data_IF_285232548594
#
_entry.id   IF_285232548594
#
_cell.length_a   1.000
_cell.length_b   1.000
_cell.length_c   1.000
_cell.angle_alpha   90.00
_cell.angle_beta   90.00
_cell.angle_gamma   90.00
#
_symmetry.space_group_name_H-M   'P 1'
#
loop_
_entity.id
_entity.type
_entity.pdbx_description
1 polymer ?
#
# COMPACT_ATOMS: atom_id res chain seq x y z
N UNK A 1 38.47 -14.12 -4.20
CA UNK A 1 37.36 -15.53 -4.03
C UNK A 1 36.16 -14.57 -4.98
N UNK A 2 35.59 -14.98 -6.21
CA UNK A 2 34.39 -14.24 -6.73
C UNK A 2 33.40 -15.16 -6.17
N UNK A 3 32.41 -14.30 -5.39
CA UNK A 3 31.27 -14.79 -5.11
C UNK A 3 30.58 -14.64 -5.88
N UNK A 4 30.00 -15.59 -5.99
CA UNK A 4 28.89 -16.26 -7.59
C UNK A 4 27.93 -15.33 -7.68
N UNK A 5 27.86 -14.27 -8.51
CA UNK A 5 25.78 -13.72 -8.79
C UNK A 5 25.49 -15.57 -9.17
N UNK A 6 24.19 -16.01 -7.98
CA UNK A 6 23.47 -16.72 -8.68
C UNK A 6 22.11 -16.32 -8.29
N UNK A 7 20.96 -15.93 -9.25
CA UNK A 7 19.99 -15.75 -9.07
C UNK A 7 19.09 -14.61 -7.92
N UNK A 8 18.98 -13.70 -9.26
CA UNK A 8 17.26 -13.18 -8.77
C UNK A 8 16.82 -13.10 -9.98
N UNK A 9 16.15 -14.13 -10.35
CA UNK A 9 15.01 -14.36 -11.53
C UNK A 9 13.68 -13.00 -10.85
N UNK A 10 13.64 -12.22 -11.76
CA UNK A 10 12.52 -11.26 -12.09
C UNK A 10 11.99 -11.24 -10.77
N UNK A 11 12.04 -10.35 -9.90
CA UNK A 11 10.70 -10.10 -9.08
C UNK A 11 10.75 -8.49 -9.67
N UNK A 12 9.95 -8.85 -11.06
CA UNK A 12 8.62 -7.85 -10.92
C UNK A 12 7.41 -8.66 -10.48
N UNK A 13 7.62 -8.16 -8.82
CA UNK A 13 6.31 -8.25 -8.30
C UNK A 13 5.23 -6.99 -8.82
N UNK A 14 4.95 -7.65 -10.14
CA UNK A 14 3.15 -7.61 -10.29
C UNK A 14 2.38 -8.45 -9.64
N UNK A 15 2.28 -7.25 -8.42
CA UNK A 15 1.36 -7.25 -7.27
C UNK A 15 0.09 -6.78 -7.26
N UNK A 16 -0.27 -6.27 -8.08
CA UNK A 16 -1.74 -5.99 -8.16
C UNK A 16 -1.63 -6.43 -9.77
N UNK A 17 -2.47 -7.43 -10.38
CA UNK A 17 -2.99 -7.46 -11.22
C UNK A 17 -4.32 -8.21 -10.64
N UNK A 18 -5.66 -7.52 -10.97
CA UNK A 18 -7.05 -8.14 -9.76
C UNK A 18 -6.94 -8.00 -8.60
N UNK A 19 -7.21 -6.22 -8.25
CA UNK A 19 -7.72 -5.86 -7.30
C UNK A 19 -9.49 -5.92 -8.04
N UNK A 20 -10.24 -6.76 -7.23
CA UNK A 20 -11.27 -6.95 -7.90
C UNK A 20 -12.86 -6.05 -7.64
N UNK A 21 -11.78 -5.17 -6.38
CA UNK A 21 -13.28 -4.08 -5.55
C UNK A 21 -13.28 -5.32 -4.60
N UNK A 22 -13.25 -6.27 -3.87
CA UNK A 22 -13.35 -6.87 -2.71
C UNK A 22 -13.55 -6.05 -1.67
N UNK A 23 -12.71 -4.82 -1.39
CA UNK A 23 -12.88 -4.15 -0.45
C UNK A 23 -14.03 -3.35 -0.01
N UNK A 24 -14.94 -3.06 -0.74
CA UNK A 24 -16.31 -2.07 -1.03
C UNK A 24 -17.10 -3.06 -0.18
N UNK A 25 -17.50 -2.91 0.93
CA UNK A 25 -18.65 -2.82 1.65
C UNK A 25 -20.34 -2.74 1.19
N UNK A 26 -21.21 -3.18 1.09
CA UNK A 26 -22.45 -3.43 1.31
C UNK A 26 -23.14 -2.51 1.77
N UNK A 27 -23.32 -1.31 2.65
CA UNK A 27 -24.45 -0.91 3.25
C UNK A 27 -25.70 -0.60 2.83
N UNK A 28 -26.42 -1.98 3.36
CA UNK A 28 -28.09 -1.69 2.86
C UNK A 28 -28.86 -0.84 3.42
N UNK A 29 -29.45 0.08 2.66
CA UNK A 29 -30.49 0.84 2.75
C UNK A 29 -31.10 0.82 4.05
N UNK A 30 -30.41 1.41 5.05
CA UNK A 30 -31.23 1.55 6.45
C UNK A 30 -31.43 2.97 7.04
N UNK A 31 -31.91 3.97 6.61
CA UNK A 31 -32.57 5.53 7.31
C UNK A 31 -32.39 5.19 8.51
N UNK A 32 -31.65 5.77 9.25
CA UNK A 32 -31.47 5.90 11.38
C UNK A 32 -31.25 7.38 11.07
N UNK A 33 -31.88 8.34 11.77
CA UNK A 33 -31.61 9.01 12.06
C UNK A 33 -30.93 8.93 13.59
N UNK A 34 -29.86 10.22 13.76
CA UNK A 34 -29.24 10.08 15.26
C UNK A 34 -27.88 11.12 15.02
N UNK A 35 -28.49 12.19 15.62
CA UNK A 35 -27.71 13.22 16.17
C UNK A 35 -26.81 13.12 17.29
N UNK A 36 -25.56 13.35 17.40
CA UNK A 36 -24.53 13.44 18.67
C UNK A 36 -23.32 14.08 18.67
N UNK A 37 -23.19 15.86 18.76
CA UNK A 37 -21.58 15.83 19.20
C UNK A 37 -21.07 15.47 20.25
N UNK A 38 -19.49 15.29 20.17
CA UNK A 38 -19.12 14.69 21.21
C UNK A 38 -17.42 14.46 21.05
N UNK A 39 -16.88 15.52 21.35
CA UNK A 39 -15.26 15.28 21.80
C UNK A 39 -15.12 14.24 22.60
N UNK A 40 -14.39 12.83 22.53
CA UNK A 40 -13.46 12.40 23.29
C UNK A 40 -12.16 11.97 22.65
N UNK A 41 -10.82 12.21 23.47
CA UNK A 41 -9.81 11.27 23.58
C UNK A 41 -10.28 9.79 24.11
N UNK A 42 -9.67 8.77 23.45
CA UNK A 42 -10.23 7.48 23.71
C UNK A 42 -9.28 6.10 23.20
N UNK A 43 -8.08 6.15 23.88
CA UNK A 43 -7.26 4.79 23.54
C UNK A 43 -8.19 3.96 23.35
N UNK A 44 -8.45 3.58 22.20
CA UNK A 44 -9.28 1.99 21.59
C UNK A 44 -8.59 0.86 21.03
N UNK A 45 -8.10 0.00 21.63
CA UNK A 45 -7.47 -0.93 20.42
C UNK A 45 -8.72 -1.64 19.59
N UNK A 46 -8.86 -1.36 18.34
CA UNK A 46 -9.13 -1.77 17.10
C UNK A 46 -8.57 -2.58 16.14
N UNK A 47 -8.75 -3.78 16.03
CA UNK A 47 -8.26 -4.35 14.86
C UNK A 47 -9.19 -3.95 13.61
N UNK A 48 -8.78 -2.67 13.45
CA UNK A 48 -8.82 -2.45 12.28
C UNK A 48 -7.62 -2.44 11.71
N UNK A 49 -7.60 -3.10 9.93
CA UNK A 49 -6.37 -3.42 9.04
C UNK A 49 -6.13 -1.72 8.82
N UNK A 50 -5.93 -0.93 9.66
CA UNK A 50 -5.25 0.29 9.16
C UNK A 50 -3.94 0.32 8.77
N UNK A 51 -3.58 0.85 7.76
CA UNK A 51 -2.46 1.53 7.32
C UNK A 51 -1.57 1.92 8.43
N UNK A 52 -0.90 1.62 8.67
CA UNK A 52 -0.01 2.22 10.08
C UNK A 52 1.47 2.17 9.37
N UNK A 53 1.41 3.32 8.74
CA UNK A 53 3.09 3.29 8.15
C UNK A 53 3.80 3.75 9.81
N UNK A 54 4.77 2.55 9.82
CA UNK A 54 5.38 2.67 10.89
C UNK A 54 6.39 3.80 11.79
N UNK A 55 6.44 5.11 10.74
CA UNK A 55 7.41 6.20 11.09
C UNK A 55 6.30 6.83 12.38
N UNK A 56 6.63 6.67 13.39
CA UNK A 56 6.93 7.39 14.30
C UNK A 56 7.29 9.43 14.27
N UNK A 57 7.09 9.97 14.92
CA UNK A 57 8.04 11.10 15.32
C UNK A 57 9.40 11.25 15.10
N UNK A 58 10.01 10.78 14.40
CA UNK A 58 11.41 10.16 14.16
C UNK A 58 12.02 10.47 12.76
N UNK A 59 11.08 11.58 11.91
CA UNK A 59 11.33 12.13 11.03
C UNK A 59 12.90 13.15 10.72
N UNK A 60 13.60 13.13 12.12
CA UNK A 60 14.62 13.85 11.54
C UNK A 60 16.16 13.53 11.72
N UNK A 61 16.03 12.05 11.72
CA UNK A 61 17.13 11.19 11.56
C UNK A 61 18.14 11.42 10.10
N UNK A 62 19.44 11.67 10.23
CA UNK A 62 20.26 12.19 9.15
C UNK A 62 21.63 11.40 9.71
N UNK A 63 22.10 10.63 8.66
CA UNK A 63 23.04 10.29 8.62
C UNK A 63 24.12 10.40 7.83
N UNK A 64 25.41 10.58 8.48
CA UNK A 64 26.83 10.82 7.65
C UNK A 64 27.41 10.01 7.02
N UNK A 65 27.04 8.55 7.30
CA UNK A 65 27.56 7.15 7.05
C UNK A 65 27.12 7.48 5.06
N UNK A 66 28.05 6.94 4.33
CA UNK A 66 28.15 7.07 2.76
C UNK A 66 27.25 5.84 2.19
N UNK A 67 26.73 4.79 3.08
CA UNK A 67 25.76 4.07 2.47
C UNK A 67 24.84 4.44 2.86
N UNK A 68 24.38 4.71 3.75
CA UNK A 68 23.26 5.54 3.97
C UNK A 68 22.57 6.66 3.24
N UNK A 69 23.35 7.47 3.17
CA UNK A 69 23.10 8.26 2.31
C UNK A 69 23.05 8.00 0.63
N UNK A 70 23.69 7.21 0.38
CA UNK A 70 23.07 6.42 -0.80
C UNK A 70 22.40 6.02 -1.29
N UNK A 71 22.02 4.91 -0.05
CA UNK A 71 20.50 4.07 -0.18
C UNK A 71 19.49 5.25 -0.05
N UNK A 72 19.35 6.24 0.68
CA UNK A 72 18.67 6.96 0.55
C UNK A 72 17.86 7.88 -0.60
N UNK A 73 18.92 8.50 -1.42
CA UNK A 73 19.40 9.02 -2.92
C UNK A 73 18.73 7.97 -3.67
N UNK A 74 18.88 6.41 -3.91
CA UNK A 74 18.33 5.12 -4.82
C UNK A 74 17.05 5.55 -4.02
N UNK A 75 16.36 5.10 -3.00
CA UNK A 75 14.95 5.11 -2.09
C UNK A 75 14.23 6.28 -3.11
N UNK A 76 14.98 7.59 -2.77
CA UNK A 76 14.26 8.70 -3.25
C UNK A 76 13.96 8.96 -4.75
N UNK A 77 14.91 8.29 -5.73
CA UNK A 77 14.81 7.94 -7.35
C UNK A 77 14.02 7.40 -7.40
N UNK A 78 13.49 5.76 -6.56
CA UNK A 78 12.72 4.85 -6.89
C UNK A 78 11.03 5.47 -6.32
N UNK A 79 11.18 6.02 -5.30
CA UNK A 79 10.08 6.58 -5.27
C UNK A 79 9.62 7.84 -5.89
N UNK A 80 10.22 8.39 -6.60
CA UNK A 80 9.85 9.72 -8.29
C UNK A 80 9.37 8.53 -8.95
N UNK A 81 10.07 7.40 -9.27
CA UNK A 81 9.35 6.75 -10.54
C UNK A 81 8.41 6.22 -10.62
N UNK A 82 8.00 5.23 -9.05
CA UNK A 82 6.81 4.88 -8.71
C UNK A 82 5.74 6.64 -9.03
N UNK A 83 6.24 7.46 -8.55
CA UNK A 83 4.81 8.49 -8.66
C UNK A 83 4.33 8.63 -10.25
N UNK A 84 5.95 8.39 -10.90
CA UNK A 84 5.64 8.71 -12.60
C UNK A 84 4.99 7.99 -13.12
N UNK A 85 4.89 6.50 -12.64
CA UNK A 85 4.43 5.46 -12.80
C UNK A 85 2.53 5.61 -12.55
N UNK A 86 2.77 5.69 -11.23
CA UNK A 86 1.38 6.29 -11.04
C UNK A 86 0.94 7.05 -11.28
N UNK A 87 1.01 8.45 -11.83
CA UNK A 87 0.33 9.14 -12.38
C UNK A 87 -0.08 8.60 -14.02
N UNK A 88 0.70 8.20 -14.88
CA UNK A 88 0.54 7.63 -16.02
C UNK A 88 -0.43 6.60 -15.74
N UNK A 89 -0.48 5.67 -14.92
CA UNK A 89 -1.73 4.39 -14.74
C UNK A 89 -2.71 5.09 -14.18
N UNK A 90 -2.87 6.10 -12.95
CA UNK A 90 -4.10 6.47 -12.47
C UNK A 90 -5.06 7.63 -13.80
N UNK A 91 -3.81 8.08 -14.43
CA UNK A 91 -4.40 8.81 -15.75
C UNK A 91 -5.57 8.11 -16.75
N UNK A 92 -5.05 6.51 -16.91
CA UNK A 92 -5.38 5.63 -17.77
C UNK A 92 -6.74 5.41 -16.88
N UNK A 93 -6.60 5.11 -16.05
CA UNK A 93 -7.95 5.10 -14.87
C UNK A 93 -8.80 5.67 -14.98
N UNK A 94 -8.76 7.01 -14.56
CA UNK A 94 -9.81 8.22 -14.63
C UNK A 94 -10.13 8.70 -15.88
N UNK A 95 -9.45 8.35 -16.95
CA UNK A 95 -9.90 8.57 -18.52
C UNK A 95 -11.02 7.53 -18.61
N UNK A 96 -10.69 6.32 -17.93
CA UNK A 96 -11.54 5.64 -18.75
C UNK A 96 -13.18 5.20 -17.45
N UNK A 97 -12.92 6.02 -16.44
CA UNK A 97 -14.26 6.68 -15.75
C UNK A 97 -14.71 7.58 -16.12
N UNK A 98 -14.16 8.60 -17.06
CA UNK A 98 -14.83 9.63 -17.47
C UNK A 98 -15.55 9.31 -18.92
N UNK A 99 -14.60 8.81 -19.28
CA UNK A 99 -15.29 7.82 -21.07
C UNK A 99 -16.42 7.22 -20.44
N UNK A 100 -17.24 7.07 -19.36
CA UNK A 100 -17.98 5.73 -18.98
C UNK A 100 -17.85 4.42 -19.15
N UNK A 101 -16.46 4.20 -19.61
CA UNK A 101 -16.34 2.99 -20.10
C UNK A 101 -15.96 2.23 -18.56
N UNK A 102 -17.11 1.24 -17.98
CA UNK A 102 -17.16 0.46 -16.72
C UNK A 102 -16.48 -0.47 -16.61
N UNK A 103 -16.43 -1.50 -17.99
CA UNK A 103 -15.08 -2.47 -17.66
C UNK A 103 -13.65 -1.99 -17.82
N UNK A 104 -13.12 -1.12 -18.75
CA UNK A 104 -12.25 -0.44 -18.92
C UNK A 104 -11.49 0.12 -17.57
N UNK A 105 -12.27 0.91 -16.97
CA UNK A 105 -12.32 1.40 -15.06
C UNK A 105 -12.11 0.69 -14.41
N UNK A 106 -12.87 -0.71 -13.96
CA UNK A 106 -12.54 -1.90 -13.71
C UNK A 106 -11.25 -2.66 -13.61
N UNK A 107 -11.04 -3.00 -14.66
CA UNK A 107 -10.00 -3.32 -15.60
C UNK A 107 -8.07 -2.17 -15.26
N UNK A 108 -8.62 -1.09 -14.91
CA UNK A 108 -7.19 -0.01 -14.46
C UNK A 108 -7.50 0.24 -13.06
N UNK A 109 -8.47 -0.18 -12.30
CA UNK A 109 -8.25 0.22 -10.97
C UNK A 109 -6.73 -0.27 -10.46
N UNK A 110 -6.96 -1.77 -10.43
CA UNK A 110 -5.99 -2.56 -9.72
C UNK A 110 -4.77 -2.00 -10.24
N UNK A 111 -4.72 -1.74 -11.82
CA UNK A 111 -3.22 -1.12 -12.05
C UNK A 111 -3.10 0.25 -11.60
N UNK A 112 -3.69 1.12 -11.42
CA UNK A 112 -3.49 2.67 -10.99
C UNK A 112 -3.02 2.92 -9.52
N UNK A 113 -3.12 1.34 -9.01
CA UNK A 113 -2.66 1.50 -7.09
C UNK A 113 -1.34 1.01 -7.02
N UNK A 114 -0.96 -0.09 -7.81
CA UNK A 114 0.32 -0.82 -7.71
C UNK A 114 1.23 0.57 -7.00
N UNK A 115 1.57 1.55 -8.07
CA UNK A 115 2.90 2.18 -7.65
C UNK A 115 2.63 2.93 -5.56
N UNK A 116 1.17 3.33 -6.07
CA UNK A 116 0.93 3.75 -4.03
C UNK A 116 0.98 2.87 -3.94
N UNK A 117 0.50 1.60 -3.84
CA UNK A 117 0.88 0.61 -2.52
C UNK A 117 2.41 0.53 -2.46
N UNK A 118 3.17 0.47 -3.54
CA UNK A 118 4.56 0.22 -3.00
C UNK A 118 5.02 1.33 -2.15
N UNK A 119 4.97 2.53 -2.47
CA UNK A 119 5.31 3.66 -1.80
C UNK A 119 4.29 4.27 -0.40
N UNK A 120 3.19 3.06 -0.16
CA UNK A 120 3.09 3.33 1.44
C UNK A 120 3.48 3.10 2.61
N UNK A 121 4.46 2.31 2.83
CA UNK A 121 5.84 3.03 4.04
C UNK A 121 5.85 4.37 3.86
N UNK A 122 6.08 5.31 3.15
CA UNK A 122 6.05 6.46 3.26
C UNK A 122 4.88 7.38 3.39
N UNK A 123 3.42 6.75 3.30
CA UNK A 123 1.95 7.36 3.47
C UNK A 123 2.20 8.56 4.51
N UNK A 124 2.76 8.28 5.90
CA UNK A 124 3.01 8.90 6.88
C UNK A 124 3.69 10.07 6.96
N UNK A 125 4.23 10.37 5.73
CA UNK A 125 5.45 11.88 5.32
C UNK A 125 3.98 12.74 4.60
N UNK A 126 2.80 11.97 4.11
CA UNK A 126 2.10 12.64 3.09
C UNK A 126 0.94 12.55 3.62
N UNK A 127 0.18 12.83 4.89
CA UNK A 127 -0.93 12.01 5.09
C UNK A 127 -2.14 12.42 4.63
N UNK A 128 -2.20 13.72 4.54
CA UNK A 128 -3.50 15.00 3.95
C UNK A 128 -3.32 14.12 2.49
N UNK A 129 -2.88 13.89 1.59
CA UNK A 129 -3.13 12.90 0.63
C UNK A 129 -3.30 11.81 0.36
N UNK A 130 -2.55 10.87 1.26
CA UNK A 130 -2.63 9.70 1.87
C UNK A 130 -4.56 9.33 2.06
N UNK A 131 -4.76 10.21 3.13
CA UNK A 131 -6.33 10.60 3.38
C UNK A 131 -7.05 10.68 2.01
N UNK A 132 -6.91 11.56 1.41
CA UNK A 132 -7.92 12.10 -0.04
C UNK A 132 -8.00 10.85 -0.79
N UNK A 133 -6.39 10.50 -1.16
CA UNK A 133 -6.78 9.33 -2.31
C UNK A 133 -6.89 7.67 -1.94
N UNK A 134 -6.93 7.51 -0.99
CA UNK A 134 -6.44 5.95 -0.42
C UNK A 134 -7.60 4.96 0.80
N UNK A 135 -7.77 6.27 1.59
CA UNK A 135 -8.54 6.55 2.63
C UNK A 135 -10.05 5.42 2.40
N UNK A 136 -10.23 4.37 3.36
CA UNK A 136 -11.12 3.28 3.26
C UNK A 136 -12.75 3.86 3.81
N UNK A 137 -13.51 3.87 3.68
CA UNK A 137 -15.50 3.98 4.17
C UNK A 137 -15.39 3.82 5.22
N UNK A 138 -15.14 2.98 6.03
CA UNK A 138 -14.96 2.68 7.86
C UNK A 138 -14.26 4.28 8.32
N UNK A 139 -13.61 4.89 7.79
CA UNK A 139 -12.95 6.11 8.33
C UNK A 139 -14.19 7.60 8.20
N UNK A 140 -14.86 7.15 7.07
CA UNK A 140 -16.07 7.97 6.99
C UNK A 140 -17.50 7.80 7.73
N UNK A 141 -18.51 8.64 7.63
CA UNK A 141 -19.70 8.57 7.96
C UNK A 141 -20.60 7.48 7.48
N UNK A 142 -19.94 7.01 5.87
CA UNK A 142 -20.81 5.90 5.12
C UNK A 142 -20.00 6.45 3.38
N UNK A 143 -20.77 5.52 2.11
CA UNK A 143 -20.23 5.83 1.24
C UNK A 143 -20.73 7.00 0.81
N UNK A 144 -21.90 7.78 1.24
CA UNK A 144 -22.17 9.27 0.83
C UNK A 144 -21.18 10.59 1.52
N UNK A 145 -20.43 10.44 2.17
CA UNK A 145 -19.97 10.89 3.17
C UNK A 145 -18.83 12.07 2.16
N UNK A 146 -19.05 13.38 1.59
CA UNK A 146 -18.36 13.98 0.70
C UNK A 146 -16.95 14.42 1.10
N UNK A 147 -16.72 13.52 1.95
CA UNK A 147 -14.78 13.61 2.19
C UNK A 147 -14.79 12.14 1.91
N UNK A 148 -15.19 11.44 1.33
CA UNK A 148 -14.98 10.20 0.97
C UNK A 148 -14.27 10.28 -0.68
N UNK A 149 -13.62 9.92 -1.18
CA UNK A 149 -12.82 10.68 -2.09
C UNK A 149 -11.83 9.61 -2.81
N UNK A 150 -11.12 9.92 -3.76
CA UNK A 150 -9.50 8.83 -4.30
C UNK A 150 -10.33 7.46 -4.93
N UNK A 151 -9.49 6.48 -5.03
CA UNK A 151 -9.14 5.25 -5.46
C UNK A 151 -10.31 4.64 -5.25
N UNK A 152 -10.84 3.87 -3.81
CA UNK A 152 -11.59 3.20 -2.95
C UNK A 152 -13.73 3.93 -3.27
N UNK A 153 -13.61 6.00 -3.20
CA UNK A 153 -14.66 6.04 -3.35
C UNK A 153 -14.90 5.88 -4.95
N UNK A 154 -14.36 5.69 -6.14
CA UNK A 154 -14.23 5.21 -7.33
C UNK A 154 -14.22 3.75 -7.43
N UNK A 155 -13.52 2.75 -6.58
CA UNK A 155 -14.18 1.44 -6.49
C UNK A 155 -15.47 1.05 -6.07
N UNK A 156 -16.23 1.77 -4.72
CA UNK A 156 -17.68 1.91 -4.25
C UNK A 156 -18.28 2.10 -5.60
N UNK A 157 -18.25 3.00 -7.03
CA UNK A 157 -18.86 3.51 -7.90
C UNK A 157 -18.99 1.78 -8.95
N UNK A 158 -17.63 1.73 -9.27
CA UNK A 158 -17.59 1.24 -10.72
C UNK A 158 -17.53 -0.38 -10.04
N UNK A 159 -17.57 -1.00 -8.61
CA UNK A 159 -17.35 -2.34 -8.13
C UNK A 159 -19.11 -2.64 -7.43
N UNK A 160 -19.59 -2.19 -6.79
CA UNK A 160 -20.97 -2.45 -6.02
C UNK A 160 -21.62 -1.48 -6.68
N UNK A 161 -22.03 -0.31 -6.88
CA UNK A 161 -22.70 0.36 -7.61
C UNK A 161 -22.96 0.10 -9.08
N UNK A 162 -21.77 -0.60 -9.59
CA UNK A 162 -21.48 -0.91 -11.25
C UNK A 162 -21.88 -0.32 -12.21
N UNK A 163 -21.27 1.14 -12.00
CA UNK A 163 -21.61 2.19 -12.66
C UNK A 163 -20.70 3.15 -12.98
N UNK A 164 -20.43 4.56 -13.68
CA UNK A 164 -19.67 5.31 -13.83
C UNK A 164 -20.39 6.23 -13.57
N UNK A 165 -22.10 6.36 -13.84
CA UNK A 165 -22.60 7.45 -12.85
C UNK A 165 -22.35 8.62 -12.23
N UNK A 166 -21.88 9.65 -12.16
CA UNK A 166 -21.46 10.57 -10.89
C UNK A 166 -19.74 10.14 -10.58
N UNK A 167 -18.71 9.14 -11.35
CA UNK A 167 -17.71 9.00 -10.80
C UNK A 167 -16.59 10.25 -11.46
N UNK A 168 -17.26 11.21 -12.52
CA UNK A 168 -16.24 11.75 -13.26
C UNK A 168 -15.74 13.16 -12.67
N UNK A 169 -16.11 13.54 -11.28
CA UNK A 169 -15.61 14.61 -10.67
C UNK A 169 -14.96 13.70 -9.80
N UNK A 170 -14.95 12.81 -8.98
CA UNK A 170 -13.62 12.05 -7.81
C UNK A 170 -12.90 11.30 -8.78
N UNK A 171 -12.72 11.44 -10.14
CA UNK A 171 -11.47 10.56 -11.51
C UNK A 171 -10.87 12.04 -11.39
N UNK A 172 -11.63 13.47 -11.85
CA UNK A 172 -10.46 14.82 -11.66
C UNK A 172 -9.77 15.01 -10.23
N UNK A 173 -10.38 14.89 -9.56
CA UNK A 173 -9.94 15.29 -7.87
C UNK A 173 -8.98 14.31 -7.62
N UNK A 174 -8.98 13.11 -8.02
CA UNK A 174 -8.15 11.68 -7.76
C UNK A 174 -6.78 12.08 -8.87
N UNK A 175 -6.92 12.49 -9.83
CA UNK A 175 -5.70 13.11 -10.81
C UNK A 175 -4.68 13.85 -10.29
N UNK A 176 -5.94 15.24 -9.79
CA UNK A 176 -5.58 16.31 -9.20
C UNK A 176 -4.11 16.27 -8.16
N UNK A 177 -4.91 15.03 -7.05
CA UNK A 177 -4.16 14.81 -5.72
C UNK A 177 -2.98 14.25 -5.78
N UNK A 178 -2.82 12.96 -7.00
CA UNK A 178 -1.82 12.16 -7.87
C UNK A 178 -0.78 13.73 -8.18
N UNK A 179 -1.33 14.21 -8.72
CA UNK A 179 -0.17 15.41 -9.90
C UNK A 179 0.43 16.09 -7.78
N UNK A 180 -0.42 16.82 -6.75
CA UNK A 180 0.21 16.85 -5.98
C UNK A 180 1.32 16.30 -5.40
N UNK A 181 0.38 14.77 -5.35
CA UNK A 181 1.38 14.21 -4.35
C UNK A 181 3.24 13.93 -5.16
N UNK A 182 3.10 13.92 -6.41
CA UNK A 182 4.61 13.79 -7.62
C UNK A 182 5.22 14.95 -7.06
N UNK A 183 4.66 16.31 -6.78
CA UNK A 183 5.47 17.44 -6.58
C UNK A 183 5.35 17.62 -5.18
N UNK A 184 4.87 16.86 -4.43
CA UNK A 184 5.11 17.10 -2.72
C UNK A 184 6.76 16.02 -2.58
N UNK A 185 6.59 14.85 -3.46
CA UNK A 185 7.45 13.98 -3.29
C UNK A 185 8.96 14.28 -3.92
N UNK A 186 9.04 15.46 -4.82
CA UNK A 186 9.91 15.96 -5.90
C UNK A 186 10.89 16.82 -4.58
N UNK A 187 10.21 17.61 -3.68
CA UNK A 187 10.89 18.27 -2.13
C UNK A 187 11.06 17.41 -1.66
N UNK A 188 10.24 16.49 -1.13
CA UNK A 188 10.69 15.63 0.13
C UNK A 188 11.82 15.18 0.43
N UNK A 189 12.34 15.26 1.48
CA UNK A 189 13.27 14.78 2.50
C UNK A 189 12.72 13.25 2.87
N UNK A 190 13.18 12.17 2.34
CA UNK A 190 12.82 10.79 2.90
C UNK A 190 13.99 11.05 4.37
N UNK A 191 13.33 10.59 5.50
CA UNK A 191 14.12 10.00 6.30
C UNK A 191 15.01 9.12 6.36
N UNK A 192 16.09 9.21 6.83
CA UNK A 192 17.31 7.28 6.34
C UNK A 192 16.35 6.41 7.10
N UNK A 193 15.25 6.67 8.17
CA UNK A 193 14.98 5.40 8.79
C UNK A 193 13.62 5.19 8.17
N UNK A 194 13.64 6.02 7.11
CA UNK A 194 11.91 5.11 6.53
C UNK A 194 12.92 4.52 4.96
N UNK A 195 14.18 4.40 4.75
CA UNK A 195 14.23 3.33 4.00
C UNK A 195 14.09 2.00 4.06
N UNK A 196 14.83 1.44 5.51
CA UNK A 196 14.56 0.11 5.62
C UNK A 196 13.04 -0.36 5.34
N UNK A 197 12.22 0.73 5.97
CA UNK A 197 10.95 0.07 6.14
C UNK A 197 10.36 0.21 4.30
N UNK A 198 10.66 0.99 3.45
CA UNK A 198 10.43 1.15 2.18
C UNK A 198 11.31 0.01 1.43
N UNK A 199 12.30 0.23 1.86
CA UNK A 199 13.01 -1.19 0.92
C UNK A 199 12.77 -2.90 1.86
N UNK A 200 11.48 -3.07 2.73
CA UNK A 200 10.51 -4.06 2.55
C UNK A 200 10.11 -4.19 1.15
N UNK A 201 9.81 -3.64 0.30
CA UNK A 201 9.90 -3.50 -0.98
C UNK A 201 10.66 -3.16 -2.33
N UNK A 202 11.82 -3.05 -1.83
CA UNK A 202 13.20 -2.75 -2.67
C UNK A 202 14.75 -3.69 -1.79
N UNK A 203 13.53 -5.01 -1.70
CA UNK A 203 14.73 -6.02 -1.09
C UNK A 203 16.24 -6.02 -1.43
N UNK A 204 16.32 -6.14 -2.95
CA UNK A 204 17.59 -5.82 -3.23
C UNK A 204 18.89 -4.88 -2.97
N UNK A 205 18.13 -4.05 -2.91
CA UNK A 205 19.25 -2.34 -2.23
C UNK A 205 19.96 -2.53 -0.91
N UNK A 206 18.79 -2.37 0.01
CA UNK A 206 18.74 -2.67 1.12
C UNK A 206 19.67 -4.17 1.64
N UNK A 207 19.68 -4.69 0.62
CA UNK A 207 20.52 -6.61 0.93
C UNK A 207 21.70 -5.89 0.98
N UNK A 208 22.02 -5.45 -0.31
CA UNK A 208 23.66 -4.83 -0.10
C UNK A 208 24.04 -4.72 1.00
N UNK A 209 23.68 -3.46 1.28
CA UNK A 209 23.92 -2.80 2.59
C UNK A 209 23.91 -3.39 3.99
N UNK A 210 22.86 -4.23 4.19
CA UNK A 210 22.97 -4.90 5.46
C UNK A 210 23.89 -6.00 5.17
N UNK A 211 24.25 -6.96 4.09
CA UNK A 211 24.89 -7.90 3.56
C UNK A 211 26.28 -7.55 4.12
N UNK A 212 26.61 -6.43 3.78
CA UNK A 212 27.88 -5.53 4.52
C UNK A 212 28.50 -5.45 5.95
N UNK A 213 27.37 -5.06 6.45
CA UNK A 213 27.35 -4.39 7.78
C UNK A 213 26.84 -6.02 9.02
N UNK A 214 25.78 -6.47 8.10
CA UNK A 214 25.15 -7.99 9.43
C UNK A 214 25.05 -9.02 8.33
N UNK A 215 25.58 -9.83 7.47
CA UNK A 215 25.31 -10.91 6.63
C UNK A 215 24.41 -11.85 7.04
N UNK A 216 24.12 -12.17 8.45
CA UNK A 216 22.86 -12.81 8.93
C UNK A 216 21.50 -12.54 8.91
N UNK A 217 21.51 -11.28 9.24
CA UNK A 217 20.44 -11.16 9.02
C UNK A 217 20.04 -10.31 7.61
N UNK A 218 21.10 -10.00 6.80
CA UNK A 218 19.83 -9.82 5.87
C UNK A 218 19.44 -11.17 5.21
N UNK A 219 20.33 -12.51 5.56
CA UNK A 219 19.78 -13.52 5.41
C UNK A 219 18.45 -13.86 5.79
N UNK A 220 18.41 -14.14 6.81
CA UNK A 220 17.11 -13.94 7.88
C UNK A 220 15.96 -12.89 6.97
N UNK A 221 16.32 -11.79 6.39
CA UNK A 221 15.14 -11.23 5.93
C UNK A 221 14.81 -11.51 4.81
N UNK A 222 15.87 -12.08 3.77
CA UNK A 222 15.50 -12.49 2.41
C UNK A 222 14.90 -14.00 2.90
N UNK A 223 15.26 -14.92 3.71
CA UNK A 223 14.34 -16.18 4.49
C UNK A 223 12.77 -15.94 4.91
N UNK A 224 12.52 -14.43 5.17
CA UNK A 224 11.57 -13.92 5.51
C UNK A 224 10.85 -13.67 3.98
N UNK A 225 11.17 -12.82 3.19
CA UNK A 225 10.52 -12.47 2.23
C UNK A 225 10.30 -13.59 0.96
N UNK A 226 11.37 -14.85 1.14
CA UNK A 226 10.69 -15.91 0.59
C UNK A 226 9.80 -16.71 1.41
N UNK A 227 9.65 -16.44 2.62
CA UNK A 227 8.39 -17.58 3.31
C UNK A 227 6.76 -16.86 3.17
N UNK A 228 7.37 -15.31 2.86
CA UNK A 228 5.85 -14.72 2.73
C UNK A 228 5.36 -15.20 0.97
N UNK A 229 6.26 -14.68 -0.20
CA UNK A 229 6.08 -15.11 -1.02
C UNK A 229 5.62 -16.81 -1.11
N UNK A 230 5.91 -17.56 -0.74
CA UNK A 230 5.83 -19.19 -0.58
C UNK A 230 4.05 -19.46 -0.22
N UNK A 231 3.66 -18.44 0.80
CA UNK A 231 2.33 -18.74 1.92
C UNK A 231 1.50 -17.40 0.93
N UNK A 232 1.90 -16.76 0.27
CA UNK A 232 0.88 -16.28 -0.63
C UNK A 232 0.74 -16.57 -2.17
N UNK A 233 1.98 -17.58 -2.91
CA UNK A 233 2.24 -18.16 -4.11
C UNK A 233 0.61 -18.89 -4.57
N UNK A 234 -0.26 -19.58 -3.54
CA UNK A 234 -2.09 -20.46 -4.22
C UNK A 234 -2.31 -18.98 -4.40
N UNK A 235 -2.55 -17.65 -3.72
CA UNK A 235 -3.54 -16.78 -3.99
C UNK A 235 -3.26 -16.09 -5.30
N UNK A 236 -2.21 -16.89 -6.28
CA UNK A 236 -2.33 -15.86 -7.33
C UNK A 236 -3.39 -16.66 -8.38
N UNK A 237 -3.54 -15.65 -9.47
CA UNK A 237 -4.67 -15.87 -10.28
C UNK A 237 -4.03 -15.00 -11.80
N UNK A 238 -3.21 -15.47 -12.12
CA UNK A 238 -3.09 -15.74 -13.77
C UNK A 238 -1.61 -14.38 -13.22
N UNK A 239 -1.42 -13.22 -13.86
CA UNK A 239 -0.42 -12.31 -13.50
C UNK A 239 -0.68 -11.43 -12.50
N UNK A 240 -2.41 -11.79 -11.63
CA UNK A 240 -2.45 -10.83 -10.58
C UNK A 240 -2.91 -11.77 -9.14
N UNK A 241 -3.88 -11.33 -8.44
CA UNK A 241 -4.23 -11.89 -7.09
C UNK A 241 -5.50 -12.64 -7.10
N UNK A 242 -5.92 -13.28 -6.36
CA UNK A 242 -7.42 -13.66 -6.22
C UNK A 242 -7.66 -12.13 -4.88
N UNK A 243 -9.13 -12.11 -5.25
CA UNK A 243 -10.04 -11.15 -4.47
C UNK A 243 -9.52 -11.98 -2.77
N UNK A 244 -9.73 -10.38 -2.32
CA UNK A 244 -9.11 -10.85 -0.62
C UNK A 244 -10.89 -11.29 0.11
N UNK A 245 -11.11 -12.01 0.26
CA UNK A 245 -12.16 -12.56 0.42
C UNK A 245 -12.12 -13.34 2.07
N UNK A 246 -12.62 -12.37 3.10
CA UNK A 246 -12.77 -12.78 4.75
C UNK A 246 -13.54 -13.75 5.09
N UNK A 247 -13.18 -14.83 5.97
CA UNK A 247 -14.68 -15.52 6.04
C UNK A 247 -15.63 -15.32 7.52
N UNK A 248 -15.41 -13.98 7.63
CA UNK A 248 -16.33 -13.22 8.30
C UNK A 248 -16.28 -11.57 8.35
N UNK A 249 -16.44 -11.47 7.25
CA UNK A 249 -16.51 -10.59 6.20
C UNK A 249 -18.10 -9.49 7.07
N UNK A 250 -17.98 -8.59 7.44
CA UNK A 250 -19.22 -7.62 8.29
C UNK A 250 -19.95 -7.15 6.91
N UNK A 251 -19.26 -7.32 5.98
CA UNK A 251 -19.61 -6.58 4.51
C UNK A 251 -19.20 -7.46 2.98
N UNK A 252 -19.72 -8.50 3.22
CA UNK A 252 -18.91 -9.38 2.06
C UNK A 252 -19.51 -8.87 0.29
N UNK A 253 -18.68 -8.67 -0.42
CA UNK A 253 -18.39 -8.26 -1.42
C UNK A 253 -19.08 -9.33 -2.49
N UNK A 254 -19.74 -9.07 -3.50
CA UNK A 254 -20.87 -10.02 -4.23
C UNK A 254 -20.10 -10.81 -5.03
N UNK A 255 -18.46 -10.03 -5.40
CA UNK A 255 -17.36 -10.81 -6.11
C UNK A 255 -16.71 -12.02 -5.31
N UNK A 256 -16.80 -11.96 -4.01
CA UNK A 256 -16.48 -12.81 -2.99
C UNK A 256 -17.43 -14.45 -3.21
N UNK A 257 -17.08 -15.34 -3.91
CA UNK A 257 -17.57 -16.47 -4.06
C UNK A 257 -17.66 -17.38 -3.50
N UNK A 258 -16.74 -17.49 -2.25
CA UNK A 258 -16.31 -17.86 -0.91
C UNK A 258 -14.80 -17.31 -0.59
N UNK A 259 -14.84 -18.09 0.78
CA UNK A 259 -13.25 -17.39 1.52
C UNK A 259 -11.75 -17.83 0.55
N UNK A 260 -11.00 -16.57 0.18
CA UNK A 260 -10.42 -16.93 -0.65
C UNK A 260 -8.88 -17.03 0.38
N UNK A 261 -8.74 -16.18 1.06
CA UNK A 261 -7.64 -16.77 2.25
C UNK A 261 -8.45 -16.45 3.63
N UNK A 262 -8.37 -18.13 3.97
CA UNK A 262 -8.16 -18.31 4.88
C UNK A 262 -7.81 -18.30 5.84
N UNK A 263 -8.36 -18.44 7.52
CA UNK A 263 -8.09 -17.97 8.91
C UNK A 263 -6.59 -18.24 8.92
N UNK A 264 -6.31 -19.26 8.24
CA UNK A 264 -4.84 -20.07 8.92
C UNK A 264 -3.46 -19.17 7.71
N UNK A 265 -4.30 -19.16 6.76
CA UNK A 265 -3.18 -18.10 5.74
C UNK A 265 -2.61 -16.67 6.13
N UNK A 266 -4.53 -16.29 6.44
CA UNK A 266 -4.33 -15.20 6.83
C UNK A 266 -3.17 -14.38 8.72
N UNK A 267 -3.39 -15.86 9.28
CA UNK A 267 -2.75 -15.54 10.82
C UNK A 267 -1.15 -15.73 9.98
N UNK A 268 -0.95 -16.91 9.37
CA UNK A 268 0.14 -16.87 8.78
C UNK A 268 1.05 -16.07 8.44
N UNK A 269 0.65 -15.11 6.99
CA UNK A 269 0.95 -14.13 6.69
C UNK A 269 1.73 -12.83 7.55
N UNK A 270 0.71 -12.83 9.11
CA UNK A 270 0.31 -12.04 9.83
C UNK A 270 1.86 -11.88 10.54
N UNK A 271 1.89 -13.36 11.13
CA UNK A 271 3.23 -13.93 12.13
C UNK A 271 4.47 -13.46 10.92
N UNK A 272 4.32 -13.70 9.91
CA UNK A 272 5.59 -13.96 8.42
C UNK A 272 5.75 -12.16 8.69
N UNK A 273 5.00 -10.97 8.69
CA UNK A 273 4.97 -9.94 8.38
C UNK A 273 5.51 -9.08 10.16
N UNK A 274 5.26 -9.72 10.73
CA UNK A 274 5.59 -9.49 12.46
C UNK A 274 6.87 -9.76 12.07
N UNK A 275 7.35 -11.05 12.14
CA UNK A 275 8.56 -11.67 12.23
C UNK A 275 9.56 -10.55 11.14
N UNK A 276 9.19 -10.53 9.94
CA UNK A 276 10.24 -9.41 8.64
C UNK A 276 10.57 -8.14 9.64
N UNK A 277 8.66 -7.69 9.96
CA UNK A 277 9.34 -6.17 10.60
C UNK A 277 10.41 -5.88 11.97
N UNK A 278 10.61 -7.46 12.71
CA UNK A 278 11.47 -7.14 13.81
C UNK A 278 12.97 -7.42 13.02
N UNK A 279 13.23 -8.18 12.40
CA UNK A 279 14.16 -8.09 11.47
C UNK A 279 14.87 -6.96 10.93
N UNK A 280 13.65 -6.45 9.97
CA UNK A 280 14.00 -4.93 9.50
C UNK A 280 14.74 -3.59 10.48
N UNK A 281 13.69 -3.47 11.52
CA UNK A 281 13.34 -2.73 12.39
C UNK A 281 15.09 -2.82 13.26
N UNK A 282 15.86 -3.97 13.48
CA UNK A 282 17.47 -4.14 13.96
C UNK A 282 18.31 -3.75 12.55
N UNK A 283 18.02 -3.36 11.28
CA UNK A 283 18.87 -2.94 10.18
C UNK A 283 19.29 -1.67 10.28
N UNK A 284 18.20 -0.20 10.83
CA UNK A 284 18.90 0.78 11.64
C UNK A 284 19.67 1.24 12.67
N UNK A 285 19.84 -0.13 13.10
CA UNK A 285 20.99 -0.24 14.32
C UNK A 285 22.27 -0.77 14.14
N UNK A 286 21.81 -1.78 12.85
CA UNK A 286 23.08 -1.91 12.39
C UNK A 286 23.95 -1.47 11.00
N UNK A 287 23.46 -0.26 10.62
CA UNK A 287 23.82 0.54 10.03
C UNK A 287 24.23 1.80 10.76
N UNK A 288 24.23 1.85 11.66
CA UNK A 288 24.44 3.08 12.80
C UNK A 288 24.01 4.45 12.22
N UNK A 289 22.68 4.35 12.33
CA UNK A 289 21.78 5.41 11.91
C UNK A 289 21.53 5.87 13.29
N UNK A 290 22.13 7.08 14.01
CA UNK A 290 22.28 7.63 14.52
C UNK A 290 20.79 8.22 15.25
N UNK A 291 20.60 7.67 16.42
CA UNK A 291 19.19 7.63 17.30
C UNK A 291 19.19 9.06 17.71
#
# INVERSE_FOLDING_TARGET
MAVSLVLGAALTLTACGSDDGSGVTNLGDESGSGSGSGSGSGSGSGSGSGSGSGLGSDLQQTSDNKLVTEAVEKYTKYVQQQADEMATLTTTFTDAVRAGDLKAAQAAYAPSREPWERMEPIAGLVKELDGKMDERVDHFKGADDPEFTGWHRLEYILFERKTTEGAAPYADQLDEDVAALQKKLATLKIPAAAVPVGASKLIQEVSVNTINADPKLAEQINEGFAGIEQTMKPLRDGKGWKPYCAQDDKYPSKLCTGVTVDAKTKNELKMQAEALHKLTDQVAGKLDLQT
#
